data_IF_020817358247
#
_entry.id   IF_020817358247
#
_cell.length_a   1.000
_cell.length_b   1.000
_cell.length_c   1.000
_cell.angle_alpha   90.00
_cell.angle_beta   90.00
_cell.angle_gamma   90.00
#
_symmetry.space_group_name_H-M   'P 1'
#
loop_
_entity.id
_entity.type
_entity.pdbx_description
1 polymer ?
#
# COMPACT_ATOMS: atom_id res chain seq x y z
N UNK A 1 -7.88 -4.99 1.78
CA UNK A 1 -6.41 -5.24 1.14
C UNK A 1 -5.47 -5.71 2.11
N UNK A 2 -5.31 -4.56 3.30
CA UNK A 2 -4.69 -4.81 4.24
C UNK A 2 -4.66 -6.08 5.15
N UNK A 3 -5.85 -6.07 5.55
CA UNK A 3 -6.17 -7.52 6.72
C UNK A 3 -5.59 -8.52 5.65
N UNK A 4 -5.97 -8.91 4.15
CA UNK A 4 -4.91 -10.02 3.26
C UNK A 4 -3.44 -9.77 3.70
N UNK A 5 -3.46 -9.05 3.18
CA UNK A 5 -1.60 -8.86 3.22
C UNK A 5 -1.44 -10.09 4.64
N UNK A 6 -1.39 -8.87 5.37
CA UNK A 6 -1.15 -9.02 7.11
C UNK A 6 -1.39 -10.92 7.33
N UNK A 7 -2.35 -10.92 6.38
CA UNK A 7 -2.55 -12.91 6.94
C UNK A 7 -1.89 -13.29 6.12
N UNK A 8 -1.89 -13.44 4.27
CA UNK A 8 -0.67 -13.78 3.98
C UNK A 8 0.53 -14.29 4.52
N UNK A 9 1.13 -13.04 4.83
CA UNK A 9 2.73 -12.52 5.40
C UNK A 9 2.80 -13.78 6.53
N UNK A 10 1.47 -13.45 7.69
CA UNK A 10 1.83 -14.10 9.07
C UNK A 10 1.84 -15.48 7.68
N UNK A 11 0.89 -16.19 7.17
CA UNK A 11 0.96 -17.60 7.11
C UNK A 11 2.41 -18.28 6.15
N UNK A 12 2.95 -17.16 5.55
CA UNK A 12 4.24 -16.87 4.86
C UNK A 12 5.39 -17.32 5.58
N UNK A 13 4.88 -17.40 7.51
CA UNK A 13 5.93 -17.42 8.52
C UNK A 13 6.35 -16.11 8.89
N UNK A 14 6.10 -15.17 8.53
CA UNK A 14 6.75 -13.47 8.95
C UNK A 14 6.61 -13.35 10.16
N UNK A 15 7.54 -12.86 11.08
CA UNK A 15 6.73 -11.60 12.25
C UNK A 15 6.03 -10.06 11.62
N UNK A 16 4.84 -10.28 11.83
CA UNK A 16 4.18 -9.36 11.16
C UNK A 16 3.87 -8.38 12.00
N UNK A 17 4.17 -6.81 12.14
CA UNK A 17 3.08 -5.82 12.62
C UNK A 17 2.19 -5.12 11.79
N UNK A 18 1.27 -5.08 12.06
CA UNK A 18 0.21 -4.03 11.55
C UNK A 18 -0.07 -2.70 12.08
N UNK A 19 0.19 -1.35 10.89
CA UNK A 19 -0.11 -0.02 11.82
C UNK A 19 -1.46 -0.13 11.46
N UNK A 20 -2.15 0.72 12.38
CA UNK A 20 -3.37 1.49 12.39
C UNK A 20 -3.56 2.96 12.77
N UNK A 21 -4.06 3.55 12.50
CA UNK A 21 -4.34 4.96 12.74
C UNK A 21 -6.33 5.55 13.92
N UNK A 22 -6.69 4.08 13.65
CA UNK A 22 -8.24 4.17 13.37
C UNK A 22 -8.82 3.83 14.88
N UNK A 23 -9.79 3.04 14.78
CA UNK A 23 -10.70 1.62 15.25
C UNK A 23 -9.67 1.02 16.09
N UNK A 24 -9.33 1.12 17.27
CA UNK A 24 -8.02 0.29 18.02
C UNK A 24 -9.39 -1.40 18.17
N UNK A 25 -10.36 -0.79 18.45
CA UNK A 25 -11.25 -2.11 18.96
C UNK A 25 -11.21 -3.49 17.15
N UNK A 26 -10.91 -2.82 16.57
CA UNK A 26 -11.31 -3.48 15.32
C UNK A 26 -9.60 -4.33 14.88
N UNK A 27 -8.64 -3.26 15.12
CA UNK A 27 -7.34 -3.73 15.23
C UNK A 27 -7.06 -4.88 16.24
N UNK A 28 -7.34 -4.47 17.24
CA UNK A 28 -6.93 -5.62 18.39
C UNK A 28 -7.76 -6.90 17.93
N UNK A 29 -8.83 -6.88 17.30
CA UNK A 29 -9.67 -8.06 16.85
C UNK A 29 -8.97 -8.62 16.04
N UNK A 30 -8.34 -7.97 15.10
CA UNK A 30 -7.70 -8.44 13.83
C UNK A 30 -6.17 -9.02 14.79
N UNK A 31 -5.23 -8.74 15.62
CA UNK A 31 -4.19 -8.81 16.08
C UNK A 31 -4.42 -10.15 17.05
N UNK A 32 -5.77 -10.65 17.75
CA UNK A 32 -5.98 -11.58 18.10
C UNK A 32 -6.34 -13.13 16.92
N UNK A 33 -7.22 -12.08 16.04
CA UNK A 33 -7.68 -13.27 15.21
C UNK A 33 -6.43 -14.00 14.07
N UNK A 34 -5.45 -13.38 14.15
CA UNK A 34 -4.21 -13.43 13.01
C UNK A 34 -3.08 -14.07 13.87
N UNK A 35 -2.92 -13.53 15.10
CA UNK A 35 -2.00 -13.65 16.37
C UNK A 35 -0.39 -13.19 15.65
N UNK A 36 -1.31 -11.25 15.59
CA UNK A 36 0.16 -10.62 14.86
C UNK A 36 0.29 -9.39 16.02
N UNK A 37 1.32 -8.45 15.94
CA UNK A 37 1.63 -7.25 16.85
C UNK A 37 0.59 -6.58 15.68
N UNK A 38 -0.29 -4.94 16.46
CA UNK A 38 -0.42 -3.84 15.97
C UNK A 38 0.27 -2.60 16.99
N UNK A 39 0.28 -1.77 16.18
CA UNK A 39 0.98 -0.30 16.54
C UNK A 39 -0.05 0.41 15.72
N UNK A 40 -0.51 1.55 17.29
CA UNK A 40 -1.23 3.01 16.80
C UNK A 40 -0.15 3.59 16.05
N UNK A 41 -0.27 4.79 15.19
CA UNK A 41 0.40 5.41 14.65
C UNK A 41 -0.28 6.29 13.20
N UNK A 42 -0.45 7.52 12.96
CA UNK A 42 -0.92 8.50 12.52
C UNK A 42 0.24 8.24 10.93
N UNK A 43 0.01 7.33 9.82
CA UNK A 43 1.24 7.51 9.10
C UNK A 43 1.32 8.71 8.26
N UNK A 44 0.80 9.35 8.47
CA UNK A 44 0.73 11.07 8.00
C UNK A 44 1.74 12.22 9.32
N UNK A 45 2.18 11.43 10.30
CA UNK A 45 3.13 11.79 11.33
C UNK A 45 4.45 11.52 11.18
N UNK A 46 5.63 12.06 10.85
CA UNK A 46 6.89 11.07 10.73
C UNK A 46 7.15 11.00 11.91
N UNK A 47 6.67 11.88 13.10
CA UNK A 47 7.07 11.50 14.54
C UNK A 47 6.64 10.16 14.94
N UNK A 48 5.23 9.94 14.81
CA UNK A 48 4.30 9.08 14.48
C UNK A 48 4.95 7.85 14.18
N UNK A 49 5.06 7.78 12.88
CA UNK A 49 5.94 6.51 12.55
C UNK A 49 7.25 6.29 12.61
N UNK A 50 7.93 7.02 13.35
CA UNK A 50 9.34 7.12 14.07
C UNK A 50 9.00 6.19 15.27
N UNK A 51 8.34 6.38 16.26
CA UNK A 51 7.50 5.81 16.94
C UNK A 51 7.18 4.39 16.76
N UNK A 52 6.63 4.36 16.00
CA UNK A 52 5.46 2.58 15.67
C UNK A 52 6.87 2.41 15.08
N UNK A 53 7.79 2.53 14.20
CA UNK A 53 8.85 1.86 14.09
C UNK A 53 9.67 1.17 15.14
N UNK A 54 10.01 2.42 15.73
CA UNK A 54 11.21 1.42 17.16
C UNK A 54 10.63 0.67 18.02
N UNK A 55 9.33 0.99 18.32
CA UNK A 55 8.06 -0.06 18.85
C UNK A 55 8.26 -1.62 18.01
N UNK A 56 7.96 -1.14 16.84
CA UNK A 56 8.25 -2.66 15.83
C UNK A 56 9.73 -3.64 15.92
N UNK A 57 10.21 -2.50 16.07
CA UNK A 57 12.14 -3.28 16.19
C UNK A 57 12.39 -3.62 17.35
N UNK A 58 11.62 -3.19 18.59
CA UNK A 58 12.00 -3.30 19.46
C UNK A 58 11.39 -4.28 20.28
N UNK A 59 9.71 -5.59 19.39
CA UNK A 59 9.79 -6.30 19.56
C UNK A 59 9.57 -7.59 19.25
N UNK A 60 9.91 -7.33 17.76
CA UNK A 60 10.21 -8.04 16.76
C UNK A 60 11.30 -8.16 15.94
N UNK A 61 12.26 -7.45 16.17
CA UNK A 61 13.79 -7.29 15.71
C UNK A 61 13.69 -6.28 14.15
N UNK A 62 14.61 -5.95 13.71
CA UNK A 62 14.52 -5.50 12.64
C UNK A 62 13.91 -5.75 11.38
N UNK A 63 13.09 -4.33 10.98
CA UNK A 63 12.42 -4.32 10.16
C UNK A 63 12.86 -4.67 8.31
N UNK A 64 12.99 -5.86 7.92
CA UNK A 64 13.29 -6.10 6.47
C UNK A 64 12.21 -6.02 5.19
N UNK A 65 10.90 -5.79 5.59
CA UNK A 65 10.20 -5.86 4.48
C UNK A 65 8.90 -4.50 5.13
N UNK A 66 8.72 -3.80 4.45
CA UNK A 66 7.69 -2.63 4.19
C UNK A 66 6.73 -2.78 2.97
N UNK A 67 5.19 -2.58 3.73
CA UNK A 67 3.88 -2.58 2.84
C UNK A 67 3.41 -0.88 2.96
N UNK A 68 3.44 0.11 2.45
CA UNK A 68 3.20 1.22 2.19
C UNK A 68 1.48 0.86 1.59
N UNK A 69 0.47 0.59 2.32
CA UNK A 69 -0.85 0.34 2.27
C UNK A 69 -1.73 1.23 2.47
N UNK A 70 -1.62 2.10 3.52
CA UNK A 70 -2.32 2.87 4.00
C UNK A 70 -2.73 3.78 2.72
N UNK A 71 -4.26 4.49 2.65
CA UNK A 71 -4.44 5.48 2.21
C UNK A 71 -5.78 5.80 2.13
N UNK A 72 -6.56 7.18 1.65
CA UNK A 72 -7.70 7.86 1.84
C UNK A 72 -7.81 8.06 0.65
N UNK A 73 -9.64 8.61 0.52
CA UNK A 73 -9.97 8.79 -0.86
C UNK A 73 -10.78 10.42 -0.34
N UNK A 74 -10.74 11.74 -0.76
CA UNK A 74 -11.44 12.65 -0.30
C UNK A 74 -12.42 13.39 -1.93
N UNK A 75 -13.03 11.97 -2.84
CA UNK A 75 -13.37 12.62 -3.87
C UNK A 75 -14.25 13.58 -4.02
N UNK A 76 -13.81 14.92 -5.39
CA UNK A 76 -14.67 15.42 -5.82
C UNK A 76 -14.06 16.31 -6.74
N UNK A 77 -14.97 17.05 -7.79
CA UNK A 77 -14.28 17.79 -9.12
C UNK A 77 -13.53 18.93 -8.32
N UNK A 78 -12.51 18.90 -9.27
CA UNK A 78 -11.15 19.79 -8.81
C UNK A 78 -11.48 21.24 -8.53
N UNK A 79 -12.59 21.61 -9.63
CA UNK A 79 -13.09 23.42 -9.20
C UNK A 79 -14.05 23.48 -8.24
N UNK A 80 -14.09 22.13 -7.40
CA UNK A 80 -14.94 22.03 -5.84
C UNK A 80 -14.12 21.99 -4.99
N UNK A 81 -13.05 21.28 -5.35
CA UNK A 81 -12.05 20.82 -4.40
C UNK A 81 -11.44 21.78 -2.98
N UNK A 82 -11.87 21.20 -2.02
CA UNK A 82 -10.73 22.46 -1.12
C UNK A 82 -9.27 21.67 -0.59
N UNK A 83 -8.93 22.62 -0.10
CA UNK A 83 -7.57 22.74 -0.12
C UNK A 83 -7.13 21.34 1.10
N UNK A 84 -8.41 20.89 2.08
CA UNK A 84 -8.56 20.19 2.60
C UNK A 84 -8.58 18.88 2.24
N UNK A 85 -9.32 18.48 1.37
CA UNK A 85 -9.50 17.26 0.56
C UNK A 85 -8.42 17.32 0.09
N UNK A 86 -7.72 18.11 -0.48
CA UNK A 86 -6.39 17.92 -1.58
C UNK A 86 -5.19 17.35 -0.32
N UNK A 87 -4.75 18.72 0.77
CA UNK A 87 -3.76 17.69 2.01
C UNK A 87 -3.91 16.88 2.34
N UNK A 88 -5.16 16.21 2.53
CA UNK A 88 -5.19 14.86 3.73
C UNK A 88 -5.13 14.05 2.65
N UNK A 89 -5.40 14.11 1.21
CA UNK A 89 -5.09 12.88 0.80
C UNK A 89 -3.73 12.67 0.29
N UNK A 90 -2.64 14.16 0.37
CA UNK A 90 -1.58 13.86 -0.63
C UNK A 90 -0.64 13.33 0.78
N UNK A 91 -1.16 13.82 2.35
CA UNK A 91 -0.56 13.66 3.36
C UNK A 91 -0.77 11.88 3.98
N UNK A 92 -1.85 11.51 3.58
CA UNK A 92 -1.75 9.78 3.84
C UNK A 92 -1.50 9.17 2.80
N UNK A 93 -1.91 9.38 1.62
CA UNK A 93 -1.24 8.67 0.31
C UNK A 93 0.08 8.27 0.16
N UNK A 94 0.80 9.89 -0.14
CA UNK A 94 2.39 10.27 -0.43
C UNK A 94 3.14 10.64 0.31
N UNK A 95 2.96 11.86 1.76
CA UNK A 95 3.55 11.94 2.29
C UNK A 95 4.18 10.54 3.56
N UNK A 96 3.05 9.85 3.76
CA UNK A 96 2.84 8.54 4.62
C UNK A 96 4.46 7.42 3.96
N UNK A 97 4.38 7.36 2.94
CA UNK A 97 5.39 6.55 1.97
C UNK A 97 6.92 7.25 2.40
N UNK A 98 7.05 7.90 2.25
CA UNK A 98 8.17 8.75 2.69
C UNK A 98 8.47 8.54 3.94
N UNK A 99 7.21 9.12 4.68
CA UNK A 99 7.47 8.58 6.77
C UNK A 99 7.78 7.35 6.86
N UNK A 100 7.50 6.77 6.23
CA UNK A 100 7.77 5.14 6.85
C UNK A 100 8.92 5.14 6.13
N UNK A 101 8.79 5.03 4.84
CA UNK A 101 9.95 4.78 4.53
C UNK A 101 11.66 4.67 4.92
N UNK A 102 11.89 6.44 4.97
CA UNK A 102 12.83 7.18 5.57
C UNK A 102 13.31 6.38 7.09
N UNK A 103 12.34 5.80 7.91
CA UNK A 103 12.55 4.74 9.58
C UNK A 103 13.11 3.97 8.94
N UNK A 104 12.97 3.17 8.19
CA UNK A 104 13.39 1.90 7.61
C UNK A 104 15.06 1.55 6.71
N UNK A 105 14.88 2.55 5.67
CA UNK A 105 15.44 1.97 4.77
C UNK A 105 17.57 2.28 5.26
N UNK A 106 17.94 2.85 6.28
CA UNK A 106 19.02 2.64 6.30
C UNK A 106 19.20 1.34 6.97
N UNK A 107 18.77 0.88 7.96
CA UNK A 107 18.70 -0.27 8.52
C UNK A 107 18.80 -1.60 7.36
N UNK A 108 17.85 -1.23 6.63
CA UNK A 108 18.07 -2.38 5.35
C UNK A 108 19.23 -2.31 4.47
N UNK A 109 19.19 -0.95 4.17
CA UNK A 109 20.83 -0.86 3.54
C UNK A 109 21.84 -1.60 4.25
N UNK A 110 22.17 -1.06 5.81
CA UNK A 110 23.77 -1.66 6.54
C UNK A 110 23.38 -2.83 6.34
N UNK A 111 21.93 -4.09 6.32
CA UNK A 111 22.24 -5.07 6.29
C UNK A 111 22.43 -5.70 4.94
N UNK A 112 21.98 -4.80 3.79
CA UNK A 112 22.08 -5.52 2.79
C UNK A 112 21.02 -6.51 2.05
N UNK A 113 19.67 -6.40 2.59
CA UNK A 113 18.45 -6.85 2.40
C UNK A 113 17.43 -5.79 2.48
N UNK A 114 16.43 -5.73 1.80
CA UNK A 114 15.10 -4.99 2.14
C UNK A 114 14.23 -4.92 1.04
N UNK A 115 12.76 -5.02 1.62
CA UNK A 115 11.50 -5.07 0.49
C UNK A 115 10.41 -4.04 0.80
N UNK A 116 10.31 -3.65 -0.28
CA UNK A 116 9.31 -2.36 0.35
C UNK A 116 8.36 -2.52 -1.20
N UNK A 117 7.23 -2.47 -0.60
CA UNK A 117 6.18 -2.39 -1.82
C UNK A 117 4.55 -1.60 -1.41
N UNK A 118 5.00 -0.49 -2.31
CA UNK A 118 4.19 0.49 -2.06
C UNK A 118 2.42 -0.13 -3.19
N UNK A 119 1.50 0.12 -2.13
CA UNK A 119 0.27 0.41 -2.86
C UNK A 119 -0.21 1.10 -3.52
N UNK A 120 -0.30 1.44 -4.80
CA UNK A 120 -0.79 2.32 -5.77
C UNK A 120 -2.03 2.26 -5.99
N UNK A 121 -2.81 2.59 -6.99
CA UNK A 121 -3.84 2.41 -7.79
C UNK A 121 -3.77 1.98 -9.45
N UNK A 122 -4.70 1.56 -9.65
CA UNK A 122 -5.44 1.55 -11.44
C UNK A 122 -5.02 3.22 -11.73
N UNK A 123 -5.88 4.52 -10.55
CA UNK A 123 -6.37 5.64 -10.70
C UNK A 123 -4.67 6.57 -10.90
N UNK A 124 -3.91 6.35 -10.47
CA UNK A 124 -2.49 6.33 -10.26
C UNK A 124 -1.81 6.31 -11.85
N UNK A 125 -2.13 5.19 -12.29
CA UNK A 125 -1.62 5.59 -13.80
C UNK A 125 -2.53 5.86 -14.55
N UNK A 126 -3.78 5.79 -14.45
CA UNK A 126 -4.87 6.24 -15.47
C UNK A 126 -5.80 7.49 -15.59
N UNK A 127 -5.58 8.39 -13.94
CA UNK A 127 -6.24 9.34 -13.96
C UNK A 127 -7.86 8.66 -13.47
N UNK A 128 -8.83 9.46 -12.81
CA UNK A 128 -10.11 8.94 -12.44
C UNK A 128 -10.83 10.35 -12.47
N UNK A 129 -11.42 11.12 -12.79
CA UNK A 129 -12.83 11.42 -12.91
C UNK A 129 -12.99 12.09 -10.87
N UNK A 130 -13.22 13.26 -10.76
CA UNK A 130 -13.35 13.62 -9.23
C UNK A 130 -11.95 13.19 -8.06
N UNK A 131 -11.01 12.47 -8.90
CA UNK A 131 -9.89 11.89 -7.59
C UNK A 131 -8.78 12.65 -8.56
N UNK A 132 -8.99 13.93 -8.38
CA UNK A 132 -7.14 14.61 -8.82
C UNK A 132 -5.80 14.45 -8.34
N UNK A 133 -6.64 14.74 -6.83
CA UNK A 133 -5.29 14.40 -5.48
C UNK A 133 -5.04 13.36 -5.44
N UNK A 134 -6.42 12.12 -5.53
CA UNK A 134 -6.30 10.58 -4.88
C UNK A 134 -5.12 10.29 -5.97
N UNK A 135 -5.42 10.62 -7.55
CA UNK A 135 -4.52 10.08 -8.89
C UNK A 135 -2.93 10.65 -8.86
N UNK A 136 -2.74 11.96 -8.35
CA UNK A 136 -1.78 12.80 -7.79
C UNK A 136 -0.47 11.76 -7.22
N UNK A 137 -1.31 11.46 -5.67
CA UNK A 137 -0.75 10.96 -4.69
C UNK A 137 -0.13 9.66 -5.09
N UNK A 138 -1.12 8.62 -6.25
CA UNK A 138 -0.61 7.64 -6.09
C UNK A 138 0.23 7.08 -7.60
N UNK A 139 -0.14 8.25 -8.69
CA UNK A 139 1.05 8.72 -9.31
C UNK A 139 2.42 9.22 -9.14
N UNK A 140 2.06 9.63 -8.40
CA UNK A 140 3.59 10.01 -7.20
C UNK A 140 4.42 8.98 -6.48
N UNK A 141 3.49 8.06 -6.22
CA UNK A 141 4.25 6.97 -5.60
C UNK A 141 4.71 5.85 -6.19
N UNK A 142 4.20 6.02 -7.52
CA UNK A 142 5.08 5.28 -8.86
C UNK A 142 6.31 5.97 -9.11
N UNK A 143 6.41 6.78 -9.28
CA UNK A 143 7.96 8.16 -9.64
C UNK A 143 8.75 8.06 -8.32
N UNK A 144 8.32 7.75 -7.03
CA UNK A 144 9.33 7.35 -5.37
C UNK A 144 9.55 6.08 -5.60
N UNK A 145 8.64 5.02 -5.98
CA UNK A 145 9.64 3.78 -6.06
C UNK A 145 10.37 3.62 -7.08
N UNK A 146 10.53 3.87 -8.24
CA UNK A 146 11.33 3.85 -9.23
C UNK A 146 12.52 4.29 -8.92
N UNK A 147 12.54 5.85 -8.35
CA UNK A 147 13.83 6.61 -8.05
C UNK A 147 14.68 6.07 -6.70
N UNK A 148 13.73 5.48 -5.90
CA UNK A 148 14.04 4.73 -4.52
C UNK A 148 14.76 3.20 -4.91
N UNK A 149 14.11 2.71 -6.02
CA UNK A 149 14.49 1.19 -6.71
C UNK A 149 16.34 1.67 -7.22
N UNK A 150 16.56 2.88 -7.81
CA UNK A 150 17.19 3.07 -8.66
C UNK A 150 18.57 3.26 -7.30
N UNK A 151 18.39 3.77 -6.32
CA UNK A 151 19.15 4.75 -5.22
C UNK A 151 19.69 2.99 -4.76
N UNK A 152 19.27 2.09 -4.32
CA UNK A 152 18.62 0.77 -3.40
C UNK A 152 19.49 -0.27 -4.11
N UNK A 153 19.28 -0.55 -5.25
CA UNK A 153 19.40 -1.73 -5.87
C UNK A 153 20.96 -2.39 -5.64
N UNK A 154 21.92 -1.46 -5.80
CA UNK A 154 23.17 -2.26 -5.14
C UNK A 154 23.35 -2.57 -3.61
N UNK A 155 22.63 -2.25 -2.71
CA UNK A 155 22.44 -2.57 -1.87
C UNK A 155 21.56 -3.28 -0.98
N UNK A 156 20.96 -4.36 -1.87
CA UNK A 156 20.43 -5.45 -1.55
C UNK A 156 18.77 -5.48 -1.17
N UNK A 157 18.33 -3.92 -1.45
CA UNK A 157 17.50 -3.41 -1.31
C UNK A 157 16.24 -3.53 -2.56
N UNK A 158 14.96 -4.22 -2.67
CA UNK A 158 14.13 -3.77 -3.91
C UNK A 158 13.20 -2.92 -3.59
N UNK A 159 12.63 -2.26 -4.57
CA UNK A 159 11.45 -1.31 -4.38
C UNK A 159 10.61 -1.24 -5.50
N UNK A 160 9.42 -1.91 -5.00
CA UNK A 160 8.41 -1.68 -6.08
C UNK A 160 6.64 -1.59 -5.64
N UNK A 161 6.09 -1.25 -6.92
CA UNK A 161 4.92 -0.65 -6.39
C UNK A 161 3.41 -1.73 -7.23
N UNK A 162 2.81 -1.82 -6.45
CA UNK A 162 1.42 -2.57 -7.23
C UNK A 162 0.24 -1.11 -7.38
N UNK A 163 -0.34 -1.74 -8.42
CA UNK A 163 -1.11 -0.92 -8.94
C UNK A 163 -3.11 -1.63 -8.95
N UNK A 164 -4.03 -1.85 -8.01
CA UNK A 164 -4.64 -2.49 -7.98
C UNK A 164 -5.84 -1.69 -8.95
N UNK A 165 -6.75 -2.66 -9.33
CA UNK A 165 -8.25 -2.02 -9.80
C UNK A 165 -9.02 -2.32 -8.99
N UNK A 166 -10.40 -2.42 -9.35
CA UNK A 166 -11.28 -2.47 -8.25
C UNK A 166 -11.57 -3.79 -7.86
N UNK A 167 -11.01 -3.72 -6.46
CA UNK A 167 -11.01 -5.09 -4.96
C UNK A 167 -12.19 -5.17 -4.44
N UNK A 168 -12.82 -6.10 -4.69
CA UNK A 168 -13.38 -6.53 -3.43
C UNK A 168 -13.91 -6.00 -1.89
N UNK A 169 -13.83 -5.01 -1.80
CA UNK A 169 -13.74 -4.11 -0.32
C UNK A 169 -15.06 -3.89 0.34
N UNK A 170 -15.25 -3.87 1.84
CA UNK A 170 -16.50 -3.21 2.41
C UNK A 170 -16.75 -1.94 1.54
N UNK A 171 -15.47 -1.05 0.90
CA UNK A 171 -15.82 0.37 0.37
C UNK A 171 -16.57 0.10 -0.90
N UNK A 172 -16.08 -0.82 -1.82
CA UNK A 172 -16.55 -0.90 -3.09
C UNK A 172 -18.30 -1.82 -2.91
N UNK A 173 -18.34 -2.90 -1.62
CA UNK A 173 -19.42 -3.67 -1.81
C UNK A 173 -20.51 -2.36 -0.92
N UNK A 174 -20.04 -1.01 -0.58
CA UNK A 174 -21.16 -0.09 -0.30
C UNK A 174 -22.02 0.47 -1.39
N UNK A 175 -21.53 0.45 -2.77
CA UNK A 175 -21.58 1.07 -3.78
C UNK A 175 -22.62 0.85 -4.28
N UNK A 176 -23.66 1.59 -4.92
CA UNK A 176 -24.96 1.61 -5.53
C UNK A 176 -24.70 0.19 -6.66
N UNK A 177 -25.65 -0.58 -6.95
CA UNK A 177 -25.47 -2.25 -7.18
C UNK A 177 -25.46 -1.57 -8.81
N UNK A 178 -26.09 -0.68 -9.57
CA UNK A 178 -25.87 -0.40 -11.04
C UNK A 178 -24.61 0.24 -11.10
N UNK A 179 -24.02 1.09 -10.38
CA UNK A 179 -22.82 1.67 -10.36
C UNK A 179 -21.41 0.68 -10.13
N UNK A 180 -21.66 -0.74 -9.29
CA UNK A 180 -20.95 -1.66 -9.12
C UNK A 180 -20.85 -2.05 -10.59
N UNK A 181 -22.16 -2.91 -11.05
CA UNK A 181 -22.24 -3.16 -12.48
C UNK A 181 -21.48 -2.89 -13.83
N UNK A 182 -21.57 -1.45 -13.48
CA UNK A 182 -21.06 -0.39 -14.33
C UNK A 182 -19.43 -1.13 -14.17
N UNK A 183 -19.06 -0.66 -13.23
CA UNK A 183 -17.36 -0.94 -12.99
C UNK A 183 -17.01 -2.49 -13.55
N UNK A 184 -17.85 -3.49 -13.05
CA UNK A 184 -17.82 -4.59 -13.41
C UNK A 184 -17.78 -5.00 -14.78
N UNK A 185 -18.60 -4.70 -15.36
CA UNK A 185 -19.08 -4.57 -17.69
C UNK A 185 -17.33 -4.10 -17.71
N UNK A 186 -16.85 -3.29 -16.78
CA UNK A 186 -15.33 -2.16 -17.90
C UNK A 186 -14.55 -3.21 -17.16
N UNK A 187 -13.98 -4.41 -16.42
CA UNK A 187 -13.32 -5.34 -16.40
C UNK A 187 -13.43 -6.02 -17.23
N UNK A 188 -11.95 -6.62 -18.21
CA UNK A 188 -12.17 -7.48 -19.06
C UNK A 188 -12.45 -9.19 -18.45
N UNK A 189 -11.79 -9.30 -17.20
CA UNK A 189 -11.97 -10.28 -16.40
C UNK A 189 -13.14 -10.57 -15.78
N UNK A 190 -14.64 -9.33 -15.98
CA UNK A 190 -15.39 -9.44 -15.66
C UNK A 190 -16.05 -9.70 -14.27
N UNK A 191 -15.03 -9.48 -13.26
CA UNK A 191 -15.14 -9.47 -11.96
C UNK A 191 -14.01 -8.25 -11.14
N UNK A 192 -14.43 -8.23 -10.05
CA UNK A 192 -13.83 -7.58 -9.11
C UNK A 192 -12.47 -8.36 -8.52
N UNK A 193 -11.14 -7.56 -8.58
CA UNK A 193 -10.49 -8.65 -7.91
C UNK A 193 -10.80 -9.36 -6.44
N UNK A 194 -9.97 -9.92 -6.12
CA UNK A 194 -10.25 -10.27 -4.44
C UNK A 194 -8.29 -9.65 -3.79
N UNK A 195 -8.85 -9.14 -2.02
CA UNK A 195 -7.65 -9.04 -1.44
C UNK A 195 -6.47 -9.80 -1.37
N UNK A 196 -6.62 -11.07 -1.55
CA UNK A 196 -6.10 -12.23 -1.58
C UNK A 196 -5.28 -12.36 -3.01
N UNK A 197 -5.26 -11.72 -3.82
CA UNK A 197 -5.03 -11.77 -5.14
C UNK A 197 -3.69 -10.58 -5.15
N UNK A 198 -4.00 -9.74 -4.44
CA UNK A 198 -3.36 -8.54 -4.03
C UNK A 198 -2.11 -8.95 -3.14
N UNK A 199 -2.32 -9.56 -1.81
CA UNK A 199 -2.04 -10.27 -1.27
C UNK A 199 -0.79 -11.52 -1.38
N UNK A 200 -1.13 -12.32 -2.31
CA UNK A 200 -0.29 -13.28 -2.94
C UNK A 200 0.91 -12.43 -3.85
N UNK A 201 0.62 -11.39 -4.58
CA UNK A 201 1.68 -10.75 -5.10
C UNK A 201 2.54 -9.82 -4.24
N UNK A 202 2.01 -9.23 -2.95
CA UNK A 202 2.82 -8.91 -2.17
C UNK A 202 4.05 -9.59 -1.06
N UNK A 203 3.08 -11.16 -1.22
CA UNK A 203 4.29 -12.06 -0.56
C UNK A 203 5.55 -12.70 -1.91
N UNK A 204 5.18 -12.86 -2.53
CA UNK A 204 5.93 -12.71 -3.44
C UNK A 204 6.83 -12.13 -4.01
N UNK A 205 6.79 -10.65 -4.10
CA UNK A 205 7.65 -9.62 -3.86
C UNK A 205 8.21 -9.10 -2.57
N UNK A 206 8.04 -9.81 -1.32
CA UNK A 206 8.41 -9.76 0.06
C UNK A 206 9.75 -11.16 0.16
N UNK A 207 9.85 -12.05 -0.90
CA UNK A 207 10.29 -13.08 -0.94
C UNK A 207 11.69 -12.56 -1.75
N UNK A 208 12.31 -13.56 -0.80
CA UNK A 208 13.98 -13.57 -1.55
C UNK A 208 14.29 -13.51 -3.18
N UNK A 209 13.06 -14.69 -3.62
CA UNK A 209 13.02 -14.72 -5.06
C UNK A 209 12.63 -13.50 -6.31
N UNK A 210 11.82 -12.56 -5.35
CA UNK A 210 12.38 -11.41 -6.16
C UNK A 210 13.43 -10.22 -6.21
N UNK A 211 14.10 -11.02 -5.64
CA UNK A 211 15.44 -10.16 -5.90
C UNK A 211 16.12 -9.40 -6.86
N UNK A 212 15.45 -10.07 -8.62
CA UNK A 212 16.21 -8.97 -9.07
C UNK A 212 15.38 -7.88 -10.07
N UNK A 213 13.50 -8.04 -9.05
CA UNK A 213 12.50 -7.54 -9.50
C UNK A 213 12.47 -5.88 -8.49
N UNK A 214 12.84 -4.73 -8.96
CA UNK A 214 12.84 -3.80 -8.09
C UNK A 214 12.40 -2.69 -9.93
N UNK A 215 11.89 -1.79 -9.18
CA UNK A 215 11.34 -0.09 -9.90
C UNK A 215 10.12 -0.40 -10.43
N UNK A 216 9.53 -1.59 -10.85
CA UNK A 216 8.21 -2.42 -11.32
C UNK A 216 6.99 -1.92 -10.79
N UNK A 217 6.09 -1.45 -11.54
CA UNK A 217 4.69 -1.31 -11.23
C UNK A 217 3.75 -2.36 -12.15
N UNK A 218 2.86 -3.15 -10.82
CA UNK A 218 2.42 -4.52 -11.46
C UNK A 218 1.11 -4.11 -11.54
N UNK A 219 0.48 -4.22 -12.56
CA UNK A 219 -0.85 -4.06 -12.47
C UNK A 219 -1.34 -5.24 -12.18
N UNK A 220 -2.05 -4.65 -11.11
CA UNK A 220 -2.96 -6.25 -10.88
C UNK A 220 -4.73 -5.39 -11.13
N UNK A 221 -5.32 -5.47 -12.12
CA UNK A 221 -6.80 -4.73 -12.80
C UNK A 221 -7.46 -5.49 -13.13
N UNK A 222 -7.32 -6.91 -13.71
CA UNK A 222 -8.05 -7.64 -14.67
C UNK A 222 -8.11 -7.20 -16.27
N UNK A 223 -7.36 -6.23 -16.48
CA UNK A 223 -7.01 -5.71 -17.83
C UNK A 223 -8.00 -4.63 -17.98
N UNK A 224 -8.61 -3.92 -16.88
CA UNK A 224 -8.96 -2.55 -16.96
C UNK A 224 -8.18 -1.52 -17.43
N UNK A 225 -6.77 -1.86 -17.49
CA UNK A 225 -5.51 -0.55 -17.67
C UNK A 225 -4.64 -2.21 -18.05
N UNK A 226 -4.09 -1.35 -19.23
CA UNK A 226 -3.01 -2.24 -20.13
C UNK A 226 -1.64 -1.25 -20.34
N UNK A 227 -0.59 -1.78 -19.51
CA UNK A 227 0.24 -0.75 -19.12
C UNK A 227 1.44 -1.34 -20.72
N UNK A 228 1.31 -0.21 -21.51
CA UNK A 228 2.42 -0.82 -22.54
C UNK A 228 4.17 -0.07 -22.27
#
# INVERSE_FOLDING_TARGET
IGKAIVQRLKEDGMAVAAGYSGNTEAAEATARELGVMVVKGNVGSFEDCQRAVAEVEAALGPIDTLINNAGITRDGFFHKMSHDQWSDVIRVNMDSVFNMTRQVINGMRDRGFGRIVNISSINGQKGQVGQANYSAAKAGMIGFTKALALENARKGVTVNCIAPGYIDTEMVGAMDQKVLDSIIAQIPVGRLGKGEEIADMVSWLAGERAGYVTGCTLSLNGGQYLVG
#
